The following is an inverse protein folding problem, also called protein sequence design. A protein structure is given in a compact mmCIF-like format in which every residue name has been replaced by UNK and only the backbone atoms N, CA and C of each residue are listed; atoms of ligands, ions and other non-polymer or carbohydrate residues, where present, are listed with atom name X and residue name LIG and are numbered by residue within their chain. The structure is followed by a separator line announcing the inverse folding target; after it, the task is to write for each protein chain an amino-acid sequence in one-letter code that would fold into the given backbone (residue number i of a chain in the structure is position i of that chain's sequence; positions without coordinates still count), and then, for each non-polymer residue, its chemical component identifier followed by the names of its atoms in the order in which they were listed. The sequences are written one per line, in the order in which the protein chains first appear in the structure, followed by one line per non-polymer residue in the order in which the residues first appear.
data_IF_580632271803
#
_entry.id   IF_580632271803
#
_cell.length_a   1.000
_cell.length_b   1.000
_cell.length_c   1.000
_cell.angle_alpha   90.00
_cell.angle_beta   90.00
_cell.angle_gamma   90.00
#
_symmetry.space_group_name_H-M   'P 1'
#
loop_
_entity.id
_entity.type
_entity.pdbx_description
1 polymer ?
#
# COMPACT_ATOMS: atom_id res chain seq x y z
N UNK A 1 -10.63 20.50 -22.60
CA UNK A 1 -9.75 19.73 -22.88
C UNK A 1 -10.12 18.86 -21.31
N UNK A 2 -10.47 17.77 -21.44
CA UNK A 2 -10.23 16.58 -20.06
C UNK A 2 -8.92 16.56 -19.99
N UNK A 3 -7.94 16.66 -18.81
CA UNK A 3 -6.69 16.65 -18.44
C UNK A 3 -7.18 14.97 -18.28
N UNK A 4 -6.21 14.02 -18.68
CA UNK A 4 -6.18 12.41 -18.30
C UNK A 4 -5.55 12.61 -17.00
N UNK A 5 -4.85 13.47 -16.90
CA UNK A 5 -4.37 13.26 -15.61
C UNK A 5 -2.60 12.79 -15.22
N UNK A 6 -2.46 12.61 -16.52
CA UNK A 6 -0.84 12.32 -16.90
C UNK A 6 -0.28 13.21 -17.42
N UNK A 7 0.99 13.82 -16.56
CA UNK A 7 2.08 14.83 -16.74
C UNK A 7 3.12 13.99 -17.56
N UNK A 8 2.94 14.29 -18.80
CA UNK A 8 4.01 14.05 -20.22
C UNK A 8 5.11 15.35 -19.97
N UNK A 9 6.36 13.90 -19.56
CA UNK A 9 7.85 14.70 -19.85
C UNK A 9 8.58 14.28 -21.59
N UNK A 10 9.33 15.19 -21.58
CA UNK A 10 9.85 15.13 -22.68
C UNK A 10 11.35 14.73 -21.76
N UNK A 11 12.21 13.93 -23.32
CA UNK A 11 13.46 13.37 -23.07
C UNK A 11 14.16 14.85 -22.59
N UNK A 12 15.24 14.51 -21.16
CA UNK A 12 16.39 15.69 -21.06
C UNK A 12 14.92 17.51 -20.80
N UNK A 13 13.87 16.98 -20.39
CA UNK A 13 12.80 18.30 -20.00
C UNK A 13 13.10 18.27 -18.41
N UNK A 14 12.50 19.72 -17.76
CA UNK A 14 12.51 19.80 -16.40
C UNK A 14 10.80 20.46 -16.16
N UNK A 15 9.93 19.81 -15.99
CA UNK A 15 8.87 20.47 -16.25
C UNK A 15 8.57 21.27 -14.40
N UNK A 16 8.23 22.17 -13.97
CA UNK A 16 7.86 22.46 -12.10
C UNK A 16 6.02 22.52 -12.71
N UNK A 17 5.74 21.47 -11.41
CA UNK A 17 4.69 21.43 -11.15
C UNK A 17 4.16 22.30 -9.99
N UNK A 18 2.99 22.73 -9.69
CA UNK A 18 2.55 23.13 -8.74
C UNK A 18 1.47 22.87 -8.50
N UNK A 19 1.30 22.48 -6.95
CA UNK A 19 -0.02 21.67 -6.92
C UNK A 19 -0.83 23.35 -5.73
N UNK A 20 -2.23 23.55 -5.82
CA UNK A 20 -2.78 24.24 -4.91
C UNK A 20 -3.97 23.25 -4.61
N UNK A 21 -3.83 23.84 -3.00
CA UNK A 21 -5.47 22.54 -2.23
C UNK A 21 -5.89 24.19 -1.96
N UNK A 22 -7.61 23.96 -2.10
CA UNK A 22 -8.40 24.65 -1.78
C UNK A 22 -9.39 23.77 -0.59
N UNK A 23 -9.52 24.43 0.21
CA UNK A 23 -10.16 23.89 1.44
C UNK A 23 -11.75 24.62 1.38
N UNK A 24 -12.90 24.11 1.88
CA UNK A 24 -14.57 24.51 1.30
C UNK A 24 -14.23 25.90 1.90
N UNK A 25 -13.59 26.50 2.46
CA UNK A 25 -13.87 28.11 2.88
C UNK A 25 -12.62 28.90 2.19
N UNK A 26 -12.46 28.57 0.79
CA UNK A 26 -11.08 28.61 0.01
C UNK A 26 -9.93 29.53 0.46
N UNK A 27 -9.69 29.12 1.66
CA UNK A 27 -8.15 28.97 1.90
C UNK A 27 -7.42 28.01 1.02
N UNK A 28 -6.35 28.37 0.70
CA UNK A 28 -5.15 27.75 -0.11
C UNK A 28 -4.03 27.16 0.68
N UNK A 29 -3.35 26.26 0.28
CA UNK A 29 -1.77 25.81 0.47
C UNK A 29 -1.67 25.44 -0.80
N UNK A 30 -0.55 25.55 -1.03
CA UNK A 30 0.58 25.18 -2.52
C UNK A 30 1.96 24.80 -2.25
N UNK A 31 1.99 23.74 -2.58
CA UNK A 31 3.47 23.36 -3.12
C UNK A 31 4.17 23.27 -4.47
N UNK A 32 5.69 23.50 -5.00
CA UNK A 32 6.06 23.46 -5.98
C UNK A 32 6.95 22.19 -5.67
N UNK A 33 7.15 21.59 -6.76
CA UNK A 33 8.24 20.20 -6.84
C UNK A 33 8.62 20.36 -8.91
N UNK A 34 9.64 20.01 -8.70
CA UNK A 34 10.58 19.78 -9.97
C UNK A 34 10.38 18.47 -10.59
N UNK A 35 9.62 17.97 -12.27
CA UNK A 35 10.14 16.66 -12.24
C UNK A 35 11.03 16.78 -13.13
N UNK A 36 11.88 16.26 -13.47
CA UNK A 36 13.30 16.05 -14.16
C UNK A 36 13.14 14.78 -14.70
N UNK A 37 13.05 14.47 -16.39
CA UNK A 37 12.91 13.48 -17.10
C UNK A 37 14.79 12.89 -17.16
N UNK A 38 15.37 12.10 -16.61
CA UNK A 38 16.01 11.20 -16.87
C UNK A 38 16.70 10.65 -17.31
N UNK A 39 17.56 10.74 -18.58
CA UNK A 39 17.98 9.25 -19.28
C UNK A 39 17.90 8.13 -17.80
N UNK A 40 16.60 7.59 -18.45
CA UNK A 40 16.94 5.86 -17.50
C UNK A 40 17.77 5.42 -18.42
N UNK A 41 18.78 5.12 -17.64
CA UNK A 41 19.63 4.15 -18.31
C UNK A 41 18.97 2.66 -18.32
N UNK A 42 18.91 2.40 -18.93
CA UNK A 42 18.10 0.72 -19.21
C UNK A 42 18.19 -0.24 -18.80
N UNK A 43 19.26 -0.08 -17.48
CA UNK A 43 19.90 -0.85 -16.67
C UNK A 43 18.70 -0.63 -15.22
N UNK A 44 18.14 0.13 -14.89
CA UNK A 44 16.94 0.77 -13.81
C UNK A 44 16.21 -0.30 -13.98
N UNK A 45 15.70 -0.35 -15.19
CA UNK A 45 14.28 -1.36 -15.03
C UNK A 45 13.94 -2.55 -14.82
N UNK A 46 15.56 -3.31 -14.88
CA UNK A 46 15.90 -4.77 -14.89
C UNK A 46 15.24 -5.27 -13.38
N UNK A 47 15.37 -4.58 -12.55
CA UNK A 47 14.91 -4.75 -11.27
C UNK A 47 13.40 -4.68 -10.85
N UNK A 48 12.07 -4.20 -11.35
CA UNK A 48 11.15 -3.83 -11.66
C UNK A 48 10.64 -5.64 -12.17
N UNK A 49 10.33 -6.75 -11.16
CA UNK A 49 10.15 -8.08 -10.87
C UNK A 49 8.85 -8.15 -11.97
N UNK A 50 8.83 -7.39 -13.58
CA UNK A 50 7.38 -7.25 -14.75
C UNK A 50 6.43 -8.54 -14.80
N UNK A 51 7.22 -9.36 -13.77
CA UNK A 51 6.66 -10.70 -14.14
C UNK A 51 6.27 -11.38 -12.57
N UNK A 52 5.87 -10.87 -11.80
CA UNK A 52 5.50 -11.19 -10.61
C UNK A 52 4.10 -10.36 -10.30
N UNK A 53 3.08 -11.44 -9.68
CA UNK A 53 1.64 -10.95 -8.97
C UNK A 53 2.61 -10.16 -7.89
N UNK A 54 1.95 -8.99 -7.49
CA UNK A 54 2.29 -8.80 -5.99
C UNK A 54 1.12 -7.94 -5.68
N UNK A 55 1.31 -6.93 -4.58
CA UNK A 55 0.85 -6.59 -3.36
C UNK A 55 0.96 -5.48 -2.69
N UNK A 56 0.44 -4.44 -2.11
CA UNK A 56 1.08 -3.49 -1.72
C UNK A 56 -0.29 -2.62 -1.07
N UNK A 57 -0.45 -1.72 -0.17
CA UNK A 57 -0.88 -0.76 0.38
C UNK A 57 -0.80 0.34 0.57
N UNK A 58 -2.31 1.15 0.15
CA UNK A 58 -1.99 2.44 0.07
C UNK A 58 -3.41 3.05 0.98
N UNK A 59 -3.12 3.61 2.04
CA UNK A 59 -4.17 3.72 3.13
C UNK A 59 -4.83 2.85 3.51
N UNK A 60 -6.01 2.20 3.25
CA UNK A 60 -6.81 1.80 2.93
C UNK A 60 -7.47 1.01 2.44
N UNK A 61 -6.58 0.85 1.24
CA UNK A 61 -6.36 -0.19 -0.07
C UNK A 61 -5.75 -1.11 0.16
N UNK A 62 -5.94 -2.32 0.01
CA UNK A 62 -4.85 -3.37 -0.82
C UNK A 62 -4.68 -3.13 -2.39
N UNK A 63 -4.24 -3.19 -2.38
CA UNK A 63 -3.66 -2.86 -4.30
C UNK A 63 -3.08 -4.73 -4.43
N UNK A 64 -4.01 -5.05 -5.75
CA UNK A 64 -3.34 -6.54 -5.77
C UNK A 64 -2.93 -6.13 -7.45
N UNK A 65 -1.73 -6.22 -8.19
CA UNK A 65 -1.40 -6.22 -9.14
C UNK A 65 -0.90 -7.35 -9.73
N UNK A 66 -1.63 -8.34 -11.10
CA UNK A 66 -1.81 -9.43 -11.51
C UNK A 66 -1.04 -9.08 -13.21
N UNK A 67 -0.48 -10.23 -13.53
CA UNK A 67 -0.38 -10.45 -14.73
C UNK A 67 -1.80 -10.54 -15.69
N UNK A 68 -1.43 -9.40 -16.74
CA UNK A 68 -3.10 -9.01 -17.84
C UNK A 68 -3.47 -10.47 -17.97
N UNK A 69 -2.63 -11.68 -18.53
CA UNK A 69 -3.08 -12.88 -18.37
C UNK A 69 -4.27 -13.72 -17.65
N UNK A 70 -4.49 -13.43 -16.80
CA UNK A 70 -5.20 -13.69 -15.55
C UNK A 70 -6.68 -13.48 -15.48
N UNK A 71 -7.38 -14.00 -15.56
CA UNK A 71 -8.87 -13.65 -15.28
C UNK A 71 -9.19 -12.46 -15.05
N UNK A 72 -10.73 -11.94 -15.42
CA UNK A 72 -11.10 -10.89 -15.49
C UNK A 72 -11.40 -10.25 -13.59
N UNK A 73 -11.67 -11.61 -13.01
CA UNK A 73 -12.12 -11.94 -11.78
C UNK A 73 -11.08 -12.90 -10.83
N UNK A 74 -10.70 -12.26 -9.97
CA UNK A 74 -10.03 -13.43 -9.35
C UNK A 74 -10.78 -13.72 -7.54
N UNK A 75 -10.14 -14.16 -6.88
CA UNK A 75 -11.19 -14.91 -5.94
C UNK A 75 -10.25 -14.56 -4.46
N UNK A 76 -10.94 -14.03 -3.55
CA UNK A 76 -10.25 -14.14 -2.59
C UNK A 76 -11.05 -14.94 -0.98
N UNK A 77 -10.53 -15.46 -0.10
CA UNK A 77 -10.93 -15.90 0.98
C UNK A 77 -11.13 -14.61 2.32
N UNK A 78 -12.15 -14.69 2.78
CA UNK A 78 -12.69 -13.88 4.18
C UNK A 78 -13.15 -14.42 4.92
N UNK A 79 -12.25 -14.91 6.16
CA UNK A 79 -12.79 -15.91 7.00
C UNK A 79 -12.70 -16.96 6.51
N UNK A 80 -13.81 -17.77 6.57
CA UNK A 80 -14.26 -18.99 5.91
C UNK A 80 -14.72 -19.00 4.58
N UNK A 81 -15.39 -18.02 3.96
CA UNK A 81 -15.90 -17.55 2.95
C UNK A 81 -15.16 -17.33 1.41
N UNK A 82 -15.32 -18.34 0.71
CA UNK A 82 -14.85 -17.66 -0.86
C UNK A 82 -15.85 -16.53 -1.44
N UNK A 83 -15.12 -15.59 -1.70
CA UNK A 83 -15.57 -14.56 -2.47
C UNK A 83 -14.96 -14.23 -3.85
N UNK A 84 -15.50 -13.36 -4.71
CA UNK A 84 -14.68 -12.73 -6.02
C UNK A 84 -14.76 -10.73 -6.26
N UNK A 85 -13.60 -10.80 -6.95
CA UNK A 85 -13.75 -9.24 -7.32
C UNK A 85 -13.24 -9.35 -8.44
N UNK A 86 -13.79 -8.31 -9.24
CA UNK A 86 -13.09 -7.96 -10.64
C UNK A 86 -12.12 -6.71 -10.58
N UNK A 87 -11.15 -6.90 -11.96
CA UNK A 87 -10.15 -5.92 -11.76
C UNK A 87 -10.97 -4.34 -11.70
N UNK A 88 -10.65 -3.19 -11.02
CA UNK A 88 -11.01 -2.04 -11.10
C UNK A 88 -10.56 -1.14 -12.21
N UNK A 89 -8.61 -1.43 -12.69
CA UNK A 89 -8.36 -1.07 -14.14
C UNK A 89 -7.34 -2.11 -14.26
N UNK A 90 -6.96 -1.42 -15.79
CA UNK A 90 -5.37 -2.01 -16.22
C UNK A 90 -4.29 -1.36 -17.14
N UNK A 91 -3.39 -1.49 -17.26
CA UNK A 91 -2.26 -1.41 -17.92
C UNK A 91 -2.20 -1.91 -19.17
N UNK A 92 -0.82 -1.76 -19.82
CA UNK A 92 -0.34 -2.61 -20.71
C UNK A 92 0.07 -4.19 -20.18
N UNK A 93 0.38 -4.19 -18.98
CA UNK A 93 0.64 -5.30 -18.70
C UNK A 93 0.00 -5.96 -17.11
N UNK A 94 -0.34 -5.41 -16.42
CA UNK A 94 -1.00 -5.73 -15.59
C UNK A 94 -2.37 -5.45 -15.86
N UNK A 95 -3.54 -6.08 -14.23
CA UNK A 95 -4.52 -5.93 -13.74
C UNK A 95 -4.68 -5.53 -12.66
N UNK A 96 -5.23 -4.93 -11.95
CA UNK A 96 -5.55 -4.24 -10.55
C UNK A 96 -6.66 -4.40 -10.09
N UNK A 97 -6.58 -4.94 -9.01
CA UNK A 97 -7.62 -5.36 -7.54
C UNK A 97 -7.86 -4.51 -7.10
N UNK A 98 -8.57 -4.00 -6.37
CA UNK A 98 -8.83 -2.48 -5.31
C UNK A 98 -9.42 -3.42 -4.40
N UNK A 99 -9.24 -3.46 -2.92
CA UNK A 99 -10.24 -3.73 -2.14
C UNK A 99 -9.70 -3.09 -0.77
N UNK A 100 -10.96 -2.22 -0.79
CA UNK A 100 -10.98 -1.70 0.95
C UNK A 100 -11.20 -2.29 2.07
N UNK A 101 -10.09 -2.08 3.20
CA UNK A 101 -9.66 -2.50 4.11
C UNK A 101 -10.76 -2.75 4.54
N UNK A 102 -11.47 -1.25 4.89
CA UNK A 102 -12.58 -1.26 6.15
C UNK A 102 -13.78 -2.23 5.82
N UNK A 103 -13.92 -2.28 4.80
CA UNK A 103 -15.16 -3.43 4.26
C UNK A 103 -14.65 -4.81 4.33
N UNK A 104 -13.60 -5.26 4.05
CA UNK A 104 -12.98 -6.37 3.72
C UNK A 104 -11.86 -6.82 4.12
N UNK A 105 -11.89 -7.98 4.91
CA UNK A 105 -10.63 -8.38 5.34
C UNK A 105 -10.04 -9.58 4.70
N UNK A 106 -9.85 -9.85 3.41
CA UNK A 106 -8.86 -10.99 2.67
C UNK A 106 -7.71 -11.47 3.37
N UNK A 107 -7.74 -12.53 3.40
CA UNK A 107 -6.73 -13.52 4.39
C UNK A 107 -5.79 -14.32 3.25
N UNK A 108 -6.63 -14.36 2.22
CA UNK A 108 -5.89 -15.08 1.08
C UNK A 108 -6.36 -14.52 -0.12
N UNK A 109 -5.38 -14.19 -1.67
CA UNK A 109 -6.06 -13.94 -2.73
C UNK A 109 -5.23 -15.18 -3.87
N UNK A 110 -6.25 -15.78 -4.21
CA UNK A 110 -6.31 -17.04 -5.41
C UNK A 110 -6.31 -15.95 -6.79
N UNK A 111 -4.79 -16.66 -7.50
CA UNK A 111 -4.57 -16.14 -8.89
C UNK A 111 -4.88 -17.57 -9.47
N UNK A 112 -4.65 -17.32 -11.20
CA UNK A 112 -5.00 -18.56 -11.89
C UNK A 112 -3.81 -19.64 -11.22
N UNK A 113 -2.61 -18.97 -11.29
CA UNK A 113 -1.59 -19.67 -11.30
C UNK A 113 -0.54 -19.87 -10.20
N UNK A 114 -0.90 -18.85 -8.78
CA UNK A 114 -0.42 -18.61 -7.45
C UNK A 114 -1.82 -18.33 -6.56
N UNK A 115 -1.06 -17.83 -5.34
CA UNK A 115 -1.64 -17.61 -4.68
C UNK A 115 -0.62 -16.64 -3.37
N UNK A 116 -1.79 -15.90 -2.70
CA UNK A 116 -0.92 -14.77 -2.00
C UNK A 116 -1.59 -14.68 -0.30
N UNK A 117 -1.02 -15.21 0.33
CA UNK A 117 -1.49 -15.36 1.74
C UNK A 117 -1.01 -13.96 2.01
N UNK A 118 -2.34 -13.44 3.32
CA UNK A 118 -2.29 -12.10 3.62
C UNK A 118 -2.04 -12.26 5.39
N UNK A 119 -0.93 -11.59 6.15
CA UNK A 119 -0.94 -11.79 7.04
C UNK A 119 -1.23 -10.19 8.43
N UNK A 120 -2.72 -9.48 7.70
CA UNK A 120 -2.87 -8.81 8.47
C UNK A 120 -2.98 -8.64 10.26
N UNK A 121 -2.64 -8.27 10.68
CA UNK A 121 -3.28 -7.83 12.37
C UNK A 121 -4.12 -7.16 12.64
N UNK A 122 -4.65 -7.50 13.68
CA UNK A 122 -6.31 -6.79 13.85
C UNK A 122 -6.14 -4.84 13.88
N UNK A 123 -7.15 -4.27 13.18
CA UNK A 123 -6.69 -2.98 12.72
C UNK A 123 -6.61 -2.09 13.96
N UNK A 124 -5.43 -1.34 13.89
CA UNK A 124 -5.19 -0.42 15.10
C UNK A 124 -6.18 1.14 14.44
N UNK A 125 -7.18 1.16 14.89
CA UNK A 125 -8.06 2.56 14.90
C UNK A 125 -7.55 3.79 15.51
N UNK A 126 -7.88 5.26 14.84
CA UNK A 126 -6.71 6.22 14.97
C UNK A 126 -7.46 6.88 16.76
N UNK A 127 -7.08 7.71 17.41
CA UNK A 127 -7.25 8.27 18.58
C UNK A 127 -7.90 7.17 19.28
N UNK A 128 -7.49 5.73 19.83
CA UNK A 128 -7.15 4.55 20.68
C UNK A 128 -5.86 4.41 21.15
N UNK A 129 -5.63 4.00 22.45
CA UNK A 129 -5.02 3.15 22.67
C UNK A 129 -4.45 2.32 22.40
N UNK A 130 -3.51 1.63 21.76
CA UNK A 130 -3.75 0.27 21.33
C UNK A 130 -2.31 -0.50 21.49
N UNK A 131 -2.20 -1.68 21.88
CA UNK A 131 -0.92 -2.42 22.24
C UNK A 131 -0.71 -4.24 21.29
N UNK A 132 -0.34 -4.13 20.15
CA UNK A 132 -0.24 -5.71 19.82
C UNK A 132 1.13 -6.08 20.70
N UNK A 133 0.82 -7.56 20.72
CA UNK A 133 1.74 -8.25 21.76
C UNK A 133 1.84 -9.26 21.35
N UNK A 134 2.94 -9.99 20.52
CA UNK A 134 3.52 -11.48 20.14
C UNK A 134 4.69 -12.02 21.38
N UNK A 135 4.89 -13.09 20.44
CA UNK A 135 5.77 -13.66 21.20
C UNK A 135 7.03 -12.97 21.18
N UNK A 136 7.32 -12.52 20.35
CA UNK A 136 8.75 -11.70 20.56
C UNK A 136 8.86 -10.63 20.19
N UNK A 137 7.55 -9.72 20.10
CA UNK A 137 8.11 -8.20 20.36
C UNK A 137 6.29 -7.43 21.03
N UNK A 138 6.52 -6.33 21.07
CA UNK A 138 5.08 -5.77 21.47
C UNK A 138 4.87 -4.17 21.27
N UNK A 139 3.78 -3.87 20.33
CA UNK A 139 4.16 -2.35 19.92
C UNK A 139 3.33 -1.74 20.79
N UNK A 140 3.18 -0.38 21.30
CA UNK A 140 2.53 0.17 21.99
C UNK A 140 2.07 1.46 20.89
N UNK A 141 0.87 1.62 20.77
CA UNK A 141 0.27 2.68 20.39
C UNK A 141 -0.18 3.62 21.10
N UNK A 142 0.64 5.25 20.97
CA UNK A 142 -0.75 6.32 22.04
C UNK A 142 -1.70 6.56 21.36
N UNK A 143 -2.83 7.23 21.88
CA UNK A 143 -4.41 8.14 21.12
C UNK A 143 -3.29 9.08 19.66
N UNK A 144 -2.17 9.61 20.28
CA UNK A 144 -1.81 10.24 18.82
C UNK A 144 -0.71 9.55 17.90
N UNK A 145 -0.60 8.04 17.72
CA UNK A 145 0.28 7.71 17.31
C UNK A 145 0.18 8.05 15.96
N UNK A 146 -1.50 8.08 15.34
CA UNK A 146 -2.17 7.14 14.20
C UNK A 146 -2.48 8.83 13.18
N UNK A 147 -2.09 8.94 11.87
CA UNK A 147 -2.80 9.80 11.41
C UNK A 147 -4.50 9.33 10.52
N UNK A 148 -4.86 7.81 10.76
CA UNK A 148 -5.79 7.39 10.24
C UNK A 148 -5.60 6.13 10.79
N UNK A 149 -6.71 5.13 10.73
CA UNK A 149 -6.64 3.66 10.69
C UNK A 149 -5.27 3.24 10.28
N UNK A 150 -5.12 1.97 10.81
CA UNK A 150 -3.35 1.81 10.56
C UNK A 150 -4.20 0.26 10.11
N UNK A 151 -3.70 -0.46 8.90
CA UNK A 151 -4.12 -2.18 8.44
C UNK A 151 -2.08 -2.47 8.06
N UNK A 152 -1.95 -3.69 9.22
CA UNK A 152 -0.88 -3.41 9.51
C UNK A 152 -0.29 -5.00 9.61
N UNK A 153 0.75 -5.46 8.62
CA UNK A 153 1.01 -6.83 8.17
C UNK A 153 1.92 -7.26 8.89
N UNK A 154 2.81 -8.08 9.27
CA UNK A 154 3.64 -8.95 10.05
C UNK A 154 4.41 -10.14 9.49
N UNK A 155 5.20 -10.08 9.00
CA UNK A 155 5.94 -10.89 8.44
C UNK A 155 7.08 -11.14 9.18
N UNK A 156 7.21 -12.58 9.12
CA UNK A 156 8.10 -13.51 9.74
C UNK A 156 8.64 -14.08 8.61
N UNK A 157 9.56 -14.28 7.96
CA UNK A 157 10.71 -14.56 7.75
C UNK A 157 12.49 -14.62 8.18
N UNK A 158 13.36 -14.65 7.04
CA UNK A 158 14.31 -14.64 7.60
C UNK A 158 14.98 -13.31 8.59
N UNK A 159 13.78 -12.18 8.62
CA UNK A 159 13.99 -11.14 9.55
C UNK A 159 12.59 -10.47 9.35
N UNK A 160 12.01 -10.11 10.74
CA UNK A 160 10.90 -9.36 10.81
C UNK A 160 10.62 -8.04 9.84
N UNK A 161 9.75 -8.04 9.38
CA UNK A 161 9.15 -6.77 8.94
C UNK A 161 7.74 -6.81 8.38
N UNK A 162 7.92 -5.37 9.00
CA UNK A 162 6.23 -4.65 9.01
C UNK A 162 6.16 -3.97 8.04
N UNK A 163 4.69 -4.13 7.54
CA UNK A 163 4.38 -3.15 6.20
C UNK A 163 2.83 -2.64 6.89
N UNK A 164 3.02 -1.27 6.84
CA UNK A 164 2.31 -0.29 7.01
C UNK A 164 1.65 0.53 5.88
N UNK A 165 -0.05 0.26 6.17
CA UNK A 165 -0.66 1.09 5.28
C UNK A 165 -0.79 2.23 4.70
N UNK A 166 -0.08 3.31 5.85
CA UNK A 166 0.16 4.88 5.78
C UNK A 166 1.39 4.39 7.13
N UNK A 167 2.43 6.16 7.23
CA UNK A 167 3.20 6.96 8.07
C UNK A 167 2.45 6.43 9.29
N UNK A 168 3.92 5.89 10.51
CA UNK A 168 2.76 6.31 11.50
C UNK A 168 3.94 7.62 12.05
N UNK A 169 3.40 8.13 13.43
CA UNK A 169 3.89 9.24 14.22
C UNK A 169 4.78 8.82 14.85
N UNK A 170 6.33 8.97 14.86
CA UNK A 170 7.09 8.63 15.67
C UNK A 170 7.02 9.00 16.95
N UNK A 171 7.18 9.66 17.44
CA UNK A 171 7.01 10.31 18.82
C UNK A 171 6.15 9.80 19.58
N UNK A 172 5.15 8.75 19.02
CA UNK A 172 3.95 8.10 20.17
C UNK A 172 3.84 6.80 20.12
N UNK A 173 4.99 6.25 19.20
CA UNK A 173 4.77 4.55 19.00
C UNK A 173 6.00 3.89 19.02
N UNK A 174 5.91 3.01 20.16
CA UNK A 174 6.67 2.21 21.03
C UNK A 174 7.08 0.80 20.39
N UNK A 175 7.91 0.48 19.73
CA UNK A 175 8.25 -0.96 19.66
C UNK A 175 9.45 -1.67 20.62
N UNK A 176 8.69 -2.63 21.48
CA UNK A 176 9.43 -3.51 22.32
C UNK A 176 10.27 -4.68 22.12
N UNK A 177 11.25 -4.92 21.99
CA UNK A 177 11.73 -6.20 21.00
C UNK A 177 11.87 -7.15 22.79
N UNK A 178 11.40 -8.20 23.38
CA UNK A 178 11.56 -9.37 23.98
C UNK A 178 12.85 -9.99 24.11
N UNK A 179 13.09 -10.31 25.05
CA UNK A 179 14.78 -10.62 25.28
C UNK A 179 14.92 -11.83 24.56
N UNK A 180 16.03 -12.11 23.73
CA UNK A 180 16.46 -13.18 22.89
C UNK A 180 16.08 -12.82 21.53
N UNK A 181 16.21 -11.48 21.07
CA UNK A 181 16.48 -10.82 19.87
C UNK A 181 17.80 -10.14 19.73
N UNK A 182 18.66 -11.25 19.08
CA UNK A 182 20.55 -10.63 18.33
C UNK A 182 20.06 -9.53 17.19
#
# INVERSE_FOLDING_TARGET
DRDDGVIRIGENETKKIKVVVFDSFENSNSFTFYLKSNEVSKNTIENFNLFKNEYYNIDNTLVIRSKLKNRDNIEYKENSYLRSINYSFKDENFKYYLFDLRKNNPTKIILDDSYIDLNFLDPVFIGKKYKIEESDFSINFSKSSLFDTLYFEFLKDESYKFKNSHPIKNNNTYLLYKKGWN
#
